data_IF_518462140309
#
_entry.id   IF_518462140309
#
_cell.length_a   1.000
_cell.length_b   1.000
_cell.length_c   1.000
_cell.angle_alpha   90.00
_cell.angle_beta   90.00
_cell.angle_gamma   90.00
#
_symmetry.space_group_name_H-M   'P 1'
#
loop_
_entity.id
_entity.type
_entity.pdbx_description
1 polymer ?
#
# COMPACT_ATOMS: atom_id res chain seq x y z
N UNK A 1 24.01 28.30 -5.57
CA UNK A 1 23.31 27.45 -5.24
C UNK A 1 21.78 27.67 -4.82
N UNK A 2 21.12 27.63 -6.42
CA UNK A 2 19.74 27.68 -6.17
C UNK A 2 19.06 26.79 -5.04
N UNK A 3 17.90 27.24 -4.19
CA UNK A 3 17.55 26.52 -3.21
C UNK A 3 16.92 25.06 -3.92
N UNK A 4 16.64 24.33 -3.05
CA UNK A 4 15.94 23.41 -3.26
C UNK A 4 14.04 23.52 -3.55
N UNK A 5 13.95 23.15 -5.18
CA UNK A 5 12.15 23.29 -5.03
C UNK A 5 11.32 21.98 -4.37
N UNK A 6 10.72 22.39 -3.28
CA UNK A 6 9.91 21.69 -2.90
C UNK A 6 8.58 21.38 -3.26
N UNK A 7 7.75 20.73 -3.71
CA UNK A 7 6.32 20.56 -4.15
C UNK A 7 5.66 20.48 -2.52
N UNK A 8 4.50 20.88 -2.79
CA UNK A 8 3.09 20.81 -2.03
C UNK A 8 2.08 20.16 -2.68
N UNK A 9 1.53 19.08 -2.31
CA UNK A 9 0.55 17.75 -3.40
C UNK A 9 -1.07 18.58 -2.71
N UNK A 10 -1.75 18.90 -3.70
CA UNK A 10 -3.29 19.20 -2.99
C UNK A 10 -4.01 18.06 -4.34
N UNK A 11 -4.42 17.58 -3.51
CA UNK A 11 -5.70 16.24 -4.14
C UNK A 11 -6.94 16.95 -4.03
N UNK A 12 -7.15 16.98 -5.04
CA UNK A 12 -8.61 17.31 -5.13
C UNK A 12 -9.55 16.19 -5.30
N UNK A 13 -10.41 15.94 -4.46
CA UNK A 13 -11.49 15.00 -4.79
C UNK A 13 -12.82 15.36 -5.37
N UNK A 14 -13.05 14.85 -6.37
CA UNK A 14 -14.95 15.79 -6.72
C UNK A 14 -15.72 15.66 -5.84
N UNK A 15 -15.67 14.43 -4.97
CA UNK A 15 -16.56 14.44 -3.75
C UNK A 15 -17.16 14.90 -2.78
N UNK A 16 -15.67 16.18 -2.50
CA UNK A 16 -15.67 17.25 -1.78
C UNK A 16 -16.83 18.59 -2.27
N UNK A 17 -16.52 18.26 -3.76
CA UNK A 17 -16.35 19.49 -5.00
C UNK A 17 -18.36 19.59 -4.76
N UNK A 18 -18.65 19.91 -3.71
CA UNK A 18 -20.58 20.54 -3.59
C UNK A 18 -20.89 21.51 -3.88
N UNK A 19 -20.01 22.60 -4.77
CA UNK A 19 -20.28 23.99 -4.37
C UNK A 19 -19.58 24.47 -5.91
N UNK A 20 -20.10 25.74 -6.47
CA UNK A 20 -20.36 26.71 -7.15
C UNK A 20 -18.84 27.56 -6.54
N UNK A 21 -18.05 27.60 -5.12
CA UNK A 21 -17.05 27.96 -5.05
C UNK A 21 -15.71 27.91 -5.29
N UNK A 22 -15.11 29.08 -5.87
CA UNK A 22 -13.70 28.60 -5.72
C UNK A 22 -12.96 28.64 -4.68
N UNK A 23 -11.87 27.56 -4.80
CA UNK A 23 -10.98 27.40 -3.44
C UNK A 23 -9.63 28.00 -4.38
N UNK A 24 -8.78 28.63 -2.96
CA UNK A 24 -7.35 29.33 -3.39
C UNK A 24 -6.21 28.26 -3.23
N UNK A 25 -5.84 27.62 -4.02
CA UNK A 25 -4.80 26.46 -4.02
C UNK A 25 -3.65 27.36 -3.73
N UNK A 26 -3.44 28.57 -4.22
CA UNK A 26 -2.43 29.47 -3.55
C UNK A 26 -2.32 30.93 -3.67
N UNK A 27 -1.85 31.59 -2.95
CA UNK A 27 -1.04 31.29 -1.40
C UNK A 27 -1.67 30.65 -0.69
N UNK A 28 -1.19 29.39 0.47
CA UNK A 28 -1.98 29.23 1.70
C UNK A 28 -1.55 29.87 2.73
N UNK A 29 -1.94 29.93 4.07
CA UNK A 29 -1.42 30.33 5.26
C UNK A 29 0.74 29.73 5.13
N UNK A 30 0.53 28.36 5.04
CA UNK A 30 2.04 27.82 5.08
C UNK A 30 2.57 28.64 4.38
N UNK A 31 2.27 28.36 2.96
CA UNK A 31 3.26 29.00 2.16
C UNK A 31 3.27 30.77 2.18
N UNK A 32 2.69 31.27 2.60
CA UNK A 32 3.16 32.86 3.00
C UNK A 32 3.80 32.87 3.96
N UNK A 33 3.57 32.47 4.96
CA UNK A 33 4.13 32.28 6.69
C UNK A 33 6.19 31.65 6.22
N UNK A 34 6.29 30.39 4.89
CA UNK A 34 7.20 30.37 4.79
C UNK A 34 8.08 30.52 4.07
N UNK A 35 7.86 31.91 3.56
CA UNK A 35 8.20 32.56 2.61
C UNK A 35 8.10 32.25 1.13
N UNK A 36 7.57 31.16 0.67
CA UNK A 36 7.56 29.89 -0.47
C UNK A 36 7.57 30.76 -1.92
N UNK A 37 8.09 30.89 -2.71
CA UNK A 37 7.71 31.39 -3.90
C UNK A 37 7.60 29.71 -4.78
N UNK A 38 6.28 30.60 -5.69
CA UNK A 38 5.99 29.62 -6.84
C UNK A 38 7.14 29.40 -8.19
N UNK A 39 7.10 27.97 -8.05
CA UNK A 39 8.00 27.97 -9.66
C UNK A 39 7.23 27.24 -10.44
N UNK A 40 6.35 26.47 -10.49
CA UNK A 40 5.26 25.69 -11.09
C UNK A 40 4.12 25.23 -10.31
N UNK A 41 2.84 25.38 -11.42
CA UNK A 41 1.92 24.72 -10.90
C UNK A 41 1.69 23.24 -12.34
N UNK A 42 0.74 22.44 -11.51
CA UNK A 42 0.55 21.28 -12.06
C UNK A 42 -0.89 21.11 -11.77
N UNK A 43 -1.52 20.72 -13.36
CA UNK A 43 -2.88 19.92 -12.97
C UNK A 43 -2.63 18.53 -13.58
N UNK A 44 -2.58 17.78 -13.18
CA UNK A 44 -2.42 16.05 -13.41
C UNK A 44 -3.49 15.23 -13.14
N UNK A 45 -3.29 13.99 -14.02
CA UNK A 45 -4.48 13.37 -13.95
C UNK A 45 -3.38 11.59 -13.76
N UNK A 46 -3.87 10.42 -14.23
CA UNK A 46 -2.91 9.29 -13.53
C UNK A 46 -2.04 9.08 -14.64
N UNK A 47 -1.96 9.45 -15.94
CA UNK A 47 -0.96 9.40 -16.85
C UNK A 47 -0.03 10.64 -17.38
N UNK A 48 -0.91 11.83 -17.47
CA UNK A 48 -0.51 13.28 -17.83
C UNK A 48 -0.58 14.41 -17.05
N UNK A 49 0.04 15.44 -17.00
CA UNK A 49 0.04 16.89 -16.70
C UNK A 49 0.10 17.74 -17.61
N UNK A 50 -0.54 18.67 -17.15
CA UNK A 50 -0.74 19.89 -17.48
C UNK A 50 0.17 21.23 -16.75
N UNK A 51 1.51 21.74 -17.10
CA UNK A 51 1.87 22.21 -16.20
C UNK A 51 1.96 23.88 -16.85
N UNK A 52 2.34 25.35 -15.94
CA UNK A 52 2.78 26.03 -16.16
C UNK A 52 4.07 26.09 -14.77
N UNK A 53 4.85 27.26 -16.09
CA UNK A 53 5.98 26.54 -15.38
C UNK A 53 7.03 28.46 -16.09
N UNK A 54 8.41 28.95 -16.01
CA UNK A 54 9.04 29.91 -16.00
C UNK A 54 9.11 29.35 -17.46
N UNK A 55 9.60 30.62 -18.26
CA UNK A 55 10.43 30.44 -19.78
C UNK A 55 12.01 30.18 -18.77
N UNK A 56 12.35 28.68 -19.07
CA UNK A 56 13.75 28.35 -18.69
C UNK A 56 14.49 28.07 -20.25
N UNK A 57 16.05 28.61 -20.80
CA UNK A 57 15.97 28.15 -21.60
C UNK A 57 16.80 26.41 -21.60
N UNK A 58 17.16 25.80 -22.60
CA UNK A 58 17.55 24.09 -22.81
C UNK A 58 18.34 24.21 -22.04
N UNK A 59 19.57 25.11 -21.40
CA UNK A 59 20.67 24.82 -20.55
C UNK A 59 19.87 24.64 -19.17
N UNK A 60 18.72 25.24 -18.45
CA UNK A 60 18.37 25.39 -17.49
C UNK A 60 18.80 26.57 -16.39
N UNK A 61 19.15 27.28 -17.74
CA UNK A 61 19.47 28.96 -16.85
C UNK A 61 18.13 29.68 -16.73
N UNK A 62 17.91 30.36 -16.16
CA UNK A 62 17.01 31.37 -16.33
C UNK A 62 15.63 32.09 -14.98
N UNK A 63 15.29 32.49 -15.00
CA UNK A 63 14.43 32.74 -13.58
C UNK A 63 13.29 31.41 -13.28
N UNK A 64 13.83 31.11 -11.70
CA UNK A 64 12.95 29.75 -11.48
C UNK A 64 11.57 29.89 -11.08
N UNK A 65 11.26 31.16 -10.69
CA UNK A 65 10.06 31.63 -10.06
C UNK A 65 9.40 32.69 -10.90
N UNK A 66 7.86 32.13 -10.93
CA UNK A 66 6.49 32.87 -11.70
C UNK A 66 5.91 33.87 -10.47
N UNK A 67 6.30 33.48 -9.15
CA UNK A 67 5.39 34.32 -8.18
C UNK A 67 5.02 36.13 -8.58
N UNK A 68 5.93 36.39 -9.19
CA UNK A 68 6.01 38.15 -9.82
C UNK A 68 4.78 37.89 -11.15
N UNK A 69 4.38 36.88 -11.79
CA UNK A 69 3.54 36.46 -12.85
C UNK A 69 2.21 35.78 -12.53
N UNK A 70 1.73 35.21 -11.69
CA UNK A 70 0.82 34.48 -10.80
C UNK A 70 0.76 35.17 -8.76
N UNK A 71 -0.14 35.22 -9.24
CA UNK A 71 -0.80 36.21 -7.93
C UNK A 71 -0.87 35.24 -6.80
N UNK A 72 -2.21 34.43 -7.78
CA UNK A 72 -2.99 33.61 -6.96
C UNK A 72 -3.33 32.13 -7.74
N UNK A 73 -3.68 31.18 -7.56
CA UNK A 73 -4.43 29.99 -8.29
C UNK A 73 -5.41 29.35 -7.31
N UNK A 74 -6.54 29.38 -7.93
CA UNK A 74 -8.05 28.88 -8.02
C UNK A 74 -8.33 27.53 -8.39
N UNK A 75 -8.96 26.80 -7.64
CA UNK A 75 -9.69 25.27 -8.39
C UNK A 75 -11.39 25.78 -8.41
N UNK A 76 -12.24 25.35 -9.07
CA UNK A 76 -13.20 25.07 -8.86
C UNK A 76 -14.00 23.78 -9.76
N UNK A 77 -14.95 23.17 -9.03
CA UNK A 77 -15.49 22.40 -10.03
C UNK A 77 -16.71 23.12 -10.67
N UNK A 78 -17.13 22.53 -11.70
CA UNK A 78 -18.03 23.44 -12.75
C UNK A 78 -18.60 21.97 -13.56
N UNK A 79 -19.91 21.91 -13.77
CA UNK A 79 -20.92 20.95 -14.57
C UNK A 79 -21.33 20.20 -13.57
N UNK A 80 -22.60 19.45 -14.39
CA UNK A 80 -23.49 19.05 -13.00
C UNK A 80 -23.25 17.59 -13.82
N UNK A 81 -23.56 16.27 -12.75
CA UNK A 81 -23.45 14.86 -13.23
C UNK A 81 -22.00 14.63 -13.50
N UNK A 82 -22.32 13.67 -14.77
CA UNK A 82 -21.45 13.11 -15.47
C UNK A 82 -20.27 13.55 -16.23
N UNK A 83 -21.07 14.94 -16.54
CA UNK A 83 -20.16 16.26 -16.76
C UNK A 83 -19.21 17.01 -16.44
N UNK A 84 -19.27 16.76 -14.95
CA UNK A 84 -17.84 17.51 -13.99
C UNK A 84 -16.44 17.72 -14.23
N UNK A 85 -16.13 18.51 -14.38
CA UNK A 85 -14.75 19.40 -14.84
C UNK A 85 -14.53 19.94 -13.62
N UNK A 86 -12.72 20.28 -13.29
CA UNK A 86 -12.51 20.90 -12.47
C UNK A 86 -11.74 22.03 -13.68
N UNK A 87 -12.34 23.42 -13.27
CA UNK A 87 -11.48 24.70 -13.76
C UNK A 87 -10.31 25.03 -12.71
N UNK A 88 -9.45 25.28 -13.38
CA UNK A 88 -8.00 26.26 -12.68
C UNK A 88 -7.84 27.29 -13.06
N UNK A 89 -8.03 27.98 -12.18
CA UNK A 89 -7.84 29.72 -12.72
C UNK A 89 -6.26 29.91 -12.13
N UNK A 90 -5.55 30.93 -12.81
CA UNK A 90 -4.43 31.41 -12.52
C UNK A 90 -4.57 32.86 -13.17
N UNK A 91 -4.08 33.79 -11.61
CA UNK A 91 -4.43 34.91 -11.65
C UNK A 91 -3.23 35.87 -11.72
N UNK A 92 -2.89 36.79 -12.46
CA UNK A 92 -2.24 37.67 -12.53
C UNK A 92 -2.25 38.75 -11.53
N UNK A 93 -0.87 39.21 -10.86
CA UNK A 93 -1.38 40.58 -10.16
C UNK A 93 -2.01 41.68 -11.01
N UNK A 94 -2.47 42.71 -9.96
CA UNK A 94 -3.16 43.76 -11.06
C UNK A 94 -1.71 45.08 -10.83
N UNK A 95 -1.63 45.12 -12.18
CA UNK A 95 -0.62 45.67 -12.74
C UNK A 95 -0.74 46.71 -13.53
N UNK A 96 -0.86 48.15 -13.37
CA UNK A 96 -0.74 49.46 -14.04
C UNK A 96 -0.32 49.29 -15.70
N UNK A 97 -0.46 49.70 -16.77
CA UNK A 97 0.49 49.06 -17.93
C UNK A 97 0.44 50.98 -18.61
N UNK A 98 0.88 51.46 -18.78
CA UNK A 98 0.99 52.83 -19.25
C UNK A 98 0.84 52.73 -20.57
N UNK A 99 0.28 53.59 -21.67
CA UNK A 99 0.11 53.38 -22.88
C UNK A 99 0.69 53.60 -23.78
N UNK A 100 1.47 52.54 -24.54
CA UNK A 100 2.68 52.10 -25.62
C UNK A 100 3.34 51.24 -24.15
N UNK A 101 3.27 50.90 -23.40
CA UNK A 101 4.25 49.71 -22.39
C UNK A 101 3.65 48.67 -22.71
N UNK A 102 4.25 47.34 -22.73
CA UNK A 102 4.32 46.40 -22.77
C UNK A 102 4.60 45.59 -21.01
N UNK A 103 3.43 44.51 -20.61
CA UNK A 103 4.24 43.70 -19.65
C UNK A 103 4.13 42.37 -20.11
N UNK A 104 5.48 41.71 -19.96
CA UNK A 104 6.00 40.62 -19.88
C UNK A 104 5.09 39.25 -19.17
N UNK A 105 4.09 38.55 -19.33
CA UNK A 105 3.78 37.46 -19.12
C UNK A 105 4.08 36.10 -19.45
N UNK A 106 5.47 36.36 -20.33
CA UNK A 106 5.59 34.86 -21.00
C UNK A 106 6.01 33.44 -20.37
N UNK A 107 5.46 32.52 -20.08
CA UNK A 107 5.29 31.19 -19.37
C UNK A 107 5.31 30.26 -20.43
N UNK A 108 6.15 29.18 -20.02
CA UNK A 108 5.96 27.91 -20.68
C UNK A 108 5.10 27.18 -19.94
N UNK A 109 4.67 25.86 -21.07
CA UNK A 109 3.69 24.70 -20.87
C UNK A 109 4.23 23.58 -20.95
N UNK A 110 3.95 22.94 -20.37
CA UNK A 110 4.08 21.15 -20.24
C UNK A 110 3.43 21.02 -20.46
N UNK A 111 2.63 20.02 -21.67
CA UNK A 111 1.28 19.22 -21.87
C UNK A 111 2.13 18.07 -22.12
N UNK A 112 1.84 17.10 -21.47
CA UNK A 112 2.88 15.61 -21.71
C UNK A 112 2.46 14.41 -20.88
N UNK A 113 3.28 13.16 -20.73
CA UNK A 113 2.94 12.28 -20.28
C UNK A 113 4.03 12.38 -18.42
N UNK A 114 3.10 11.92 -17.52
CA UNK A 114 3.94 11.69 -16.34
C UNK A 114 5.53 10.80 -16.92
N UNK A 115 5.84 10.83 -17.37
CA UNK A 115 7.08 9.92 -17.94
C UNK A 115 8.69 10.10 -17.33
N UNK A 116 9.12 9.45 -16.51
CA UNK A 116 10.20 9.60 -15.86
C UNK A 116 11.46 9.80 -16.51
N UNK A 117 11.16 9.17 -17.77
CA UNK A 117 12.45 9.15 -18.84
C UNK A 117 12.40 10.80 -19.54
N UNK A 118 11.09 11.14 -19.42
CA UNK A 118 11.34 12.91 -20.12
C UNK A 118 11.63 13.85 -19.00
N UNK A 119 10.72 13.98 -17.53
CA UNK A 119 11.16 14.22 -16.54
C UNK A 119 12.35 14.05 -16.00
N UNK A 120 13.50 13.19 -15.99
CA UNK A 120 13.96 12.85 -15.11
C UNK A 120 15.85 13.55 -16.41
N UNK A 121 15.20 13.65 -17.41
CA UNK A 121 16.54 13.23 -18.31
C UNK A 121 16.64 14.91 -19.30
N UNK A 122 15.46 15.16 -19.22
CA UNK A 122 15.96 16.81 -19.74
C UNK A 122 15.25 17.94 -19.09
N UNK A 123 15.97 18.95 -19.99
CA UNK A 123 16.18 20.33 -19.52
C UNK A 123 14.23 20.79 -20.26
N UNK A 124 14.04 21.88 -19.59
CA UNK A 124 14.19 22.75 -18.24
C UNK A 124 13.79 21.98 -16.65
N UNK A 125 12.72 20.67 -17.06
CA UNK A 125 12.45 19.79 -16.39
C UNK A 125 13.22 19.37 -15.04
N UNK A 126 14.26 19.07 -15.11
CA UNK A 126 15.64 18.90 -13.67
C UNK A 126 15.51 19.54 -13.46
N UNK A 127 15.48 20.93 -14.02
CA UNK A 127 16.11 22.66 -13.22
C UNK A 127 14.97 22.78 -12.26
N UNK A 128 13.81 22.24 -12.79
CA UNK A 128 12.59 22.46 -11.75
C UNK A 128 12.36 21.63 -11.21
N UNK A 129 13.01 20.72 -11.10
CA UNK A 129 11.96 19.19 -10.01
C UNK A 129 11.46 19.00 -10.59
N UNK A 130 10.51 18.85 -11.86
CA UNK A 130 8.82 18.60 -12.62
C UNK A 130 9.08 17.01 -12.12
N UNK A 131 10.07 16.33 -11.99
CA UNK A 131 9.82 14.93 -11.24
C UNK A 131 9.04 14.77 -10.41
N UNK A 132 8.85 15.88 -9.32
CA UNK A 132 7.41 15.73 -7.95
C UNK A 132 6.28 15.34 -8.43
N UNK A 133 5.72 15.69 -9.76
CA UNK A 133 4.60 15.63 -10.46
C UNK A 133 4.09 13.99 -10.68
N UNK A 134 5.14 13.54 -10.11
CA UNK A 134 5.09 11.77 -10.56
C UNK A 134 4.25 11.08 -9.34
N UNK A 135 3.12 11.32 -9.02
CA UNK A 135 2.94 10.99 -7.50
C UNK A 135 2.02 9.81 -7.93
N UNK A 136 2.46 8.70 -6.54
CA UNK A 136 1.77 7.58 -6.88
C UNK A 136 0.83 7.25 -5.59
N UNK A 137 0.39 8.36 -5.52
CA UNK A 137 -0.93 8.85 -4.23
C UNK A 137 -2.57 8.11 -5.13
N UNK A 138 -3.43 7.15 -4.33
CA UNK A 138 -4.34 6.73 -4.86
C UNK A 138 -5.77 7.43 -3.87
N UNK A 139 -5.37 8.02 -3.01
CA UNK A 139 -6.65 9.00 -2.14
C UNK A 139 -5.82 9.65 -0.93
N UNK A 140 -6.35 10.95 -0.94
CA UNK A 140 -5.67 11.71 0.29
C UNK A 140 -5.77 10.67 1.94
N UNK A 141 -6.47 9.99 1.52
CA UNK A 141 -6.64 9.26 3.40
C UNK A 141 -5.42 7.94 3.04
N UNK A 142 -4.84 7.81 2.24
CA UNK A 142 -4.45 6.79 1.93
C UNK A 142 -2.17 7.67 1.58
N UNK A 143 -2.33 8.54 2.13
CA UNK A 143 -1.23 9.48 1.78
C UNK A 143 0.34 9.53 2.63
N UNK A 144 -0.51 8.54 3.95
CA UNK A 144 1.31 8.26 4.34
C UNK A 144 1.02 6.62 4.23
N UNK A 145 0.28 5.83 3.18
CA UNK A 145 0.48 4.74 3.68
C UNK A 145 1.42 4.64 2.14
N UNK A 146 1.47 5.12 0.94
CA UNK A 146 2.03 5.19 -0.43
C UNK A 146 3.34 5.30 0.29
N UNK A 147 4.49 4.69 0.29
CA UNK A 147 5.95 4.40 0.75
C UNK A 147 6.42 4.97 -0.85
N UNK A 148 6.29 5.89 -1.26
CA UNK A 148 7.06 6.94 -2.61
C UNK A 148 8.16 6.28 -2.74
N UNK A 149 8.76 6.60 -1.62
CA UNK A 149 10.22 6.04 -1.90
C UNK A 149 10.93 4.73 -2.54
N UNK A 150 9.43 3.69 -1.70
CA UNK A 150 10.11 2.58 -2.30
C UNK A 150 8.95 2.13 -3.75
N UNK A 151 8.04 2.89 -4.16
CA UNK A 151 7.68 2.99 -5.19
C UNK A 151 8.78 3.24 -6.34
N UNK A 152 9.41 4.65 -5.84
CA UNK A 152 10.56 4.85 -6.70
C UNK A 152 11.55 3.77 -7.04
N UNK A 153 12.01 3.37 -5.74
CA UNK A 153 12.99 2.44 -5.73
C UNK A 153 12.64 1.40 -6.76
N UNK A 154 11.68 0.75 -6.78
CA UNK A 154 11.31 -0.45 -7.71
C UNK A 154 10.95 -0.26 -8.89
N UNK A 155 10.21 1.19 -9.45
CA UNK A 155 10.12 1.34 -10.02
C UNK A 155 11.71 1.80 -10.64
N UNK A 156 12.67 2.06 -10.38
CA UNK A 156 14.25 2.00 -11.12
C UNK A 156 14.64 0.59 -11.51
N UNK A 157 14.18 -0.10 -10.48
CA UNK A 157 14.83 -1.72 -10.23
C UNK A 157 14.24 -1.98 -11.43
N UNK A 158 12.60 -1.93 -11.87
CA UNK A 158 11.55 -2.45 -12.90
C UNK A 158 12.38 -1.72 -14.11
N UNK A 159 12.49 -0.99 -14.22
CA UNK A 159 12.68 -0.32 -15.75
C UNK A 159 14.47 -0.59 -16.05
N UNK A 160 15.06 -0.68 -15.03
CA UNK A 160 16.28 -1.49 -15.15
C UNK A 160 16.61 -2.77 -15.78
N UNK A 161 15.22 -3.75 -15.12
CA UNK A 161 15.01 -4.58 -15.22
C UNK A 161 14.73 -5.19 -17.22
N UNK A 162 13.64 -4.46 -17.11
CA UNK A 162 12.96 -4.12 -18.66
C UNK A 162 14.50 -3.69 -19.48
N UNK A 163 14.88 -2.61 -19.53
CA UNK A 163 15.46 -2.42 -20.61
C UNK A 163 17.50 -2.80 -20.85
N UNK A 164 17.74 -3.71 -19.71
CA UNK A 164 18.95 -4.46 -19.75
C UNK A 164 18.74 -5.66 -19.47
N UNK A 165 17.73 -6.58 -18.75
CA UNK A 165 18.03 -8.23 -18.87
C UNK A 165 16.85 -9.07 -19.46
N UNK A 166 16.09 -8.16 -19.58
CA UNK A 166 14.85 -8.72 -19.89
C UNK A 166 13.86 -8.94 -21.17
N UNK A 167 14.49 -7.06 -21.10
CA UNK A 167 13.35 -6.52 -22.71
C UNK A 167 12.24 -6.96 -23.02
N UNK A 168 11.28 -6.66 -21.66
CA UNK A 168 9.93 -7.30 -21.86
C UNK A 168 9.82 -6.88 -20.44
N UNK A 169 8.48 -6.17 -20.39
CA UNK A 169 7.86 -5.77 -19.03
C UNK A 169 7.07 -6.68 -18.16
N UNK A 170 6.29 -7.52 -18.83
CA UNK A 170 5.78 -8.88 -18.30
C UNK A 170 6.84 -9.65 -17.33
N UNK A 171 7.89 -10.03 -18.01
CA UNK A 171 8.84 -10.65 -17.52
C UNK A 171 9.96 -9.99 -16.52
N UNK A 172 9.69 -8.71 -16.67
CA UNK A 172 10.59 -7.63 -15.92
C UNK A 172 9.50 -7.83 -14.07
N UNK A 173 8.53 -7.56 -14.51
CA UNK A 173 7.39 -7.81 -13.57
C UNK A 173 7.88 -9.04 -12.66
N UNK A 174 8.10 -10.38 -13.60
CA UNK A 174 7.90 -11.83 -13.19
C UNK A 174 9.46 -12.05 -12.02
N UNK A 175 10.35 -11.23 -12.53
CA UNK A 175 11.82 -11.25 -12.49
C UNK A 175 11.93 -10.53 -10.98
N UNK A 176 11.20 -9.45 -11.20
CA UNK A 176 11.45 -8.32 -9.81
C UNK A 176 10.45 -9.00 -8.61
N UNK A 177 9.50 -9.54 -9.39
CA UNK A 177 8.85 -11.04 -7.85
C UNK A 177 10.01 -11.52 -7.42
N UNK A 178 10.59 -12.37 -8.34
CA UNK A 178 11.68 -13.60 -7.93
C UNK A 178 12.57 -12.98 -7.24
N UNK A 179 13.76 -11.35 -7.21
CA UNK A 179 13.91 -10.85 -6.69
C UNK A 179 13.65 -10.95 -5.41
N UNK A 180 12.98 -10.29 -5.21
CA UNK A 180 12.18 -9.61 -3.88
C UNK A 180 11.80 -10.80 -2.58
N UNK A 181 11.01 -11.78 -3.70
CA UNK A 181 11.08 -13.51 -3.00
C UNK A 181 12.38 -13.87 -2.42
N UNK A 182 13.30 -13.73 -3.26
CA UNK A 182 14.47 -14.32 -3.21
C UNK A 182 14.97 -13.42 -1.80
N UNK A 183 15.32 -12.21 -2.19
CA UNK A 183 16.04 -11.46 -0.92
C UNK A 183 15.40 -11.47 0.88
N UNK A 184 13.50 -11.74 0.31
CA UNK A 184 12.74 -12.17 1.63
C UNK A 184 12.87 -13.25 1.90
N UNK A 185 13.28 -14.66 1.20
CA UNK A 185 12.99 -15.98 1.38
C UNK A 185 13.75 -16.25 3.06
N UNK A 186 14.98 -16.00 3.52
CA UNK A 186 15.84 -16.61 4.75
C UNK A 186 14.52 -15.68 5.72
N UNK A 187 13.40 -14.35 5.76
CA UNK A 187 12.91 -14.04 6.93
C UNK A 187 11.43 -14.85 7.05
N UNK A 188 10.93 -15.06 5.64
CA UNK A 188 10.03 -16.01 5.48
C UNK A 188 9.58 -17.66 6.27
N UNK A 189 11.16 -18.43 5.68
CA UNK A 189 11.91 -19.38 5.78
C UNK A 189 11.53 -18.94 7.68
N UNK A 190 12.07 -18.59 8.31
CA UNK A 190 12.53 -18.48 9.69
C UNK A 190 10.54 -18.53 10.47
N UNK A 191 10.23 -16.86 9.33
CA UNK A 191 8.48 -17.29 10.11
C UNK A 191 7.29 -18.23 10.46
N UNK A 192 7.70 -19.07 8.83
CA UNK A 192 6.71 -20.13 8.48
C UNK A 192 7.00 -21.20 9.39
N UNK A 193 8.23 -21.69 9.93
CA UNK A 193 8.90 -22.42 11.31
C UNK A 193 8.45 -21.99 12.10
N UNK A 194 8.20 -20.70 12.65
CA UNK A 194 7.76 -20.67 14.23
C UNK A 194 6.27 -20.57 13.93
N UNK A 195 5.39 -20.31 12.63
CA UNK A 195 4.14 -20.14 12.56
C UNK A 195 3.73 -21.52 12.59
N UNK A 196 4.23 -22.61 12.12
CA UNK A 196 4.06 -24.19 12.69
C UNK A 196 4.53 -24.27 13.62
N UNK A 197 5.55 -24.94 14.20
CA UNK A 197 5.68 -25.11 15.84
C UNK A 197 4.76 -23.89 16.64
N UNK A 198 4.37 -23.27 16.20
CA UNK A 198 2.94 -22.41 17.53
C UNK A 198 1.95 -23.14 17.01
N UNK A 199 1.74 -23.52 15.68
CA UNK A 199 0.64 -24.09 15.79
C UNK A 199 0.53 -25.66 16.19
N UNK A 200 1.55 -26.63 16.25
CA UNK A 200 1.83 -27.32 16.92
C UNK A 200 1.77 -27.95 18.67
N UNK A 201 2.34 -26.35 19.10
CA UNK A 201 1.70 -26.44 20.14
C UNK A 201 0.26 -25.77 21.13
N UNK A 202 -0.65 -25.36 20.33
CA UNK A 202 -1.58 -25.21 19.71
C UNK A 202 -2.44 -26.28 20.12
N UNK A 203 -2.19 -27.05 19.64
CA UNK A 203 -2.98 -28.37 18.87
C UNK A 203 -3.17 -28.66 20.56
N UNK A 204 -1.74 -29.38 21.11
CA UNK A 204 -1.70 -29.54 22.23
C UNK A 204 -2.56 -29.13 23.69
N UNK A 205 -2.44 -27.74 23.49
CA UNK A 205 -2.65 -26.78 24.39
C UNK A 205 -4.22 -26.97 24.56
N UNK A 206 -4.78 -27.28 23.42
CA UNK A 206 -6.34 -27.23 22.90
C UNK A 206 -7.36 -27.96 23.95
N UNK A 207 -7.15 -29.18 24.76
CA UNK A 207 -7.52 -29.49 25.30
C UNK A 207 -7.64 -28.85 26.87
N UNK A 208 -6.67 -27.83 27.58
CA UNK A 208 -6.64 -27.39 28.36
C UNK A 208 -7.55 -26.09 28.37
N UNK A 209 -7.02 -25.26 27.23
CA UNK A 209 -7.80 -24.55 26.83
C UNK A 209 -9.37 -24.50 26.56
N UNK A 210 -9.87 -25.87 26.31
CA UNK A 210 -11.25 -26.08 25.97
C UNK A 210 -11.28 -26.09 27.84
N UNK A 211 -10.80 -26.70 28.77
CA UNK A 211 -11.41 -26.87 30.39
C UNK A 211 -11.33 -25.63 30.98
N UNK A 212 -10.21 -24.72 30.14
CA UNK A 212 -10.23 -22.94 30.89
C UNK A 212 -11.78 -22.34 30.41
N UNK A 213 -12.15 -22.74 29.58
CA UNK A 213 -13.67 -21.75 28.61
C UNK A 213 -14.38 -22.60 29.55
N UNK A 214 -14.51 -23.78 30.12
CA UNK A 214 -15.60 -25.15 30.80
C UNK A 214 -15.75 -23.91 32.41
N UNK A 215 -14.41 -23.51 32.50
CA UNK A 215 -14.37 -23.38 33.99
C UNK A 215 -14.64 -21.82 34.08
N UNK A 216 -14.57 -20.77 33.36
CA UNK A 216 -15.09 -19.70 33.37
C UNK A 216 -15.58 -18.93 32.31
N UNK A 217 -17.47 -19.82 31.93
CA UNK A 217 -17.87 -19.40 31.08
C UNK A 217 -18.47 -17.96 30.61
N UNK A 218 -18.79 -17.09 31.72
CA UNK A 218 -19.02 -15.71 31.79
C UNK A 218 -17.91 -14.27 31.77
N UNK A 219 -16.65 -14.77 31.81
CA UNK A 219 -15.70 -14.55 32.04
C UNK A 219 -14.64 -14.22 30.89
N UNK A 220 -14.91 -13.91 29.37
CA UNK A 220 -13.82 -13.97 28.51
C UNK A 220 -12.52 -13.01 28.92
N UNK A 221 -12.09 -12.59 29.47
CA UNK A 221 -11.33 -11.83 29.64
C UNK A 221 -10.48 -12.32 30.70
N UNK A 222 -10.78 -13.04 31.27
CA UNK A 222 -10.01 -13.97 32.63
C UNK A 222 -9.70 -15.63 31.76
N UNK A 223 -10.30 -15.97 30.95
CA UNK A 223 -10.01 -17.01 29.55
C UNK A 223 -8.78 -16.61 29.06
N UNK A 224 -8.94 -15.72 28.50
CA UNK A 224 -7.80 -14.84 27.63
C UNK A 224 -6.61 -14.70 28.27
N UNK A 225 -6.48 -14.16 29.57
CA UNK A 225 -5.19 -13.73 30.12
C UNK A 225 -5.15 -14.94 31.28
N UNK A 226 -5.96 -16.25 31.20
CA UNK A 226 -5.41 -17.88 31.42
C UNK A 226 -4.12 -18.21 30.74
N UNK A 227 -5.53 -18.03 29.24
CA UNK A 227 -4.84 -18.77 28.44
C UNK A 227 -2.94 -18.43 27.96
N UNK A 228 -3.27 -16.80 28.11
CA UNK A 228 -1.92 -16.17 28.34
C UNK A 228 -0.71 -16.82 28.49
N UNK A 229 -1.18 -17.10 30.18
CA UNK A 229 0.16 -17.68 31.24
C UNK A 229 0.35 -18.90 30.63
N UNK A 230 -0.78 -20.05 29.96
CA UNK A 230 -0.77 -21.23 29.34
C UNK A 230 0.48 -21.31 28.78
N UNK A 231 0.32 -20.38 27.47
CA UNK A 231 1.09 -20.24 26.62
C UNK A 231 2.61 -19.87 26.76
N UNK A 232 2.79 -18.92 27.80
CA UNK A 232 3.73 -18.74 28.43
C UNK A 232 4.74 -19.60 29.24
N UNK A 233 3.54 -20.75 30.41
CA UNK A 233 4.30 -21.76 30.76
C UNK A 233 4.62 -23.30 29.83
N UNK A 234 4.06 -23.29 28.46
CA UNK A 234 5.16 -23.97 27.44
C UNK A 234 5.76 -23.56 26.66
N UNK A 235 6.60 -22.15 26.73
CA UNK A 235 7.68 -21.59 26.02
C UNK A 235 7.44 -21.25 24.72
N UNK A 236 5.89 -20.85 24.51
CA UNK A 236 5.59 -19.95 23.60
C UNK A 236 5.71 -18.32 23.65
N UNK A 237 6.61 -17.17 23.35
CA UNK A 237 6.91 -15.87 23.55
C UNK A 237 5.53 -15.19 22.82
N UNK A 238 5.16 -14.09 23.21
CA UNK A 238 4.24 -13.16 22.44
C UNK A 238 4.99 -13.20 21.00
N UNK A 239 6.06 -12.69 21.10
CA UNK A 239 6.90 -12.60 19.96
C UNK A 239 7.15 -13.57 18.88
N UNK A 240 6.68 -15.04 19.42
CA UNK A 240 6.64 -16.18 18.18
C UNK A 240 4.88 -15.83 17.35
N UNK A 241 3.94 -15.09 18.06
CA UNK A 241 2.79 -14.94 17.58
C UNK A 241 2.72 -13.76 16.60
N UNK A 242 4.15 -13.41 16.42
CA UNK A 242 5.12 -12.48 15.29
C UNK A 242 4.95 -13.55 13.67
N UNK A 243 4.28 -15.18 14.11
CA UNK A 243 4.06 -15.78 12.57
C UNK A 243 3.75 -14.27 11.17
N UNK A 244 2.68 -13.88 11.62
CA UNK A 244 2.46 -12.50 11.00
C UNK A 244 3.34 -11.88 10.05
N UNK A 245 4.60 -11.88 10.89
CA UNK A 245 5.40 -10.47 10.22
C UNK A 245 5.57 -10.48 8.67
N UNK A 246 6.05 -11.55 7.93
CA UNK A 246 6.19 -11.83 6.85
C UNK A 246 4.93 -11.02 6.11
N UNK A 247 3.94 -10.96 6.72
CA UNK A 247 2.66 -9.94 5.77
C UNK A 247 2.41 -8.39 6.31
N UNK A 248 3.25 -8.58 7.31
CA UNK A 248 3.54 -6.62 7.70
C UNK A 248 4.53 -6.42 7.23
N UNK A 249 5.42 -7.48 6.31
CA UNK A 249 6.60 -7.04 5.89
C UNK A 249 6.43 -6.88 4.24
N UNK A 250 5.51 -8.00 3.70
CA UNK A 250 5.08 -7.58 2.40
C UNK A 250 3.97 -6.69 2.09
N UNK A 251 3.08 -6.21 3.10
CA UNK A 251 2.42 -4.97 2.70
C UNK A 251 2.93 -3.65 2.43
N UNK A 252 3.88 -3.14 3.08
CA UNK A 252 4.23 -1.97 2.04
C UNK A 252 5.12 -1.67 0.88
N UNK A 253 5.24 -3.67 0.57
CA UNK A 253 6.01 -3.92 -0.93
C UNK A 253 5.06 -3.66 -1.86
N UNK A 254 3.88 -4.70 -1.18
CA UNK A 254 2.26 -4.54 -1.68
C UNK A 254 1.77 -3.28 -2.63
N UNK A 255 1.92 -1.92 -1.62
CA UNK A 255 1.26 -0.92 -1.36
C UNK A 255 2.30 -0.34 -2.45
N UNK A 256 3.28 -0.23 -2.63
CA UNK A 256 4.46 0.35 -3.43
C UNK A 256 4.37 -0.06 -5.21
N UNK A 257 4.31 -1.61 -4.99
CA UNK A 257 4.29 -1.95 -6.22
C UNK A 257 2.64 -1.57 -7.21
N UNK A 258 1.63 -2.12 -6.12
CA UNK A 258 0.15 -1.35 -6.77
C UNK A 258 0.21 0.01 -7.16
N UNK A 259 1.20 0.75 -6.44
CA UNK A 259 0.71 2.26 -6.85
C UNK A 259 1.60 3.06 -8.21
N UNK A 260 3.19 2.13 -7.86
CA UNK A 260 3.79 2.08 -8.93
C UNK A 260 3.00 1.75 -10.21
N UNK A 261 2.54 0.32 -10.91
CA UNK A 261 1.91 -0.38 -11.70
C UNK A 261 0.78 0.09 -12.17
N UNK A 262 0.20 0.50 -10.92
CA UNK A 262 -1.26 1.76 -11.28
C UNK A 262 -1.08 3.09 -12.12
N UNK A 263 0.15 3.84 -11.70
CA UNK A 263 0.21 5.11 -12.38
C UNK A 263 1.33 4.98 -13.64
N UNK A 264 2.43 3.80 -13.65
CA UNK A 264 3.02 3.94 -14.34
C UNK A 264 3.20 4.22 -15.94
N UNK A 265 3.42 5.32 -16.26
CA UNK A 265 3.33 5.80 -18.07
C UNK A 265 3.65 4.69 -19.07
N UNK A 266 5.17 4.37 -18.50
CA UNK A 266 5.98 3.51 -19.18
C UNK A 266 5.43 1.91 -19.70
N UNK A 267 4.55 1.49 -18.81
CA UNK A 267 3.80 0.09 -19.14
C UNK A 267 2.53 0.17 -19.63
N UNK A 268 2.16 1.52 -20.19
CA UNK A 268 0.92 1.96 -20.80
C UNK A 268 1.13 1.47 -22.27
N UNK A 269 -0.29 0.17 -22.65
CA UNK A 269 0.28 0.03 -24.29
C UNK A 269 1.15 -0.91 -24.05
N UNK A 270 1.67 -1.44 -23.69
CA UNK A 270 3.11 -2.27 -23.35
C UNK A 270 1.86 -3.77 -23.21
N UNK A 271 2.46 -4.68 -24.53
CA UNK A 271 1.88 -5.76 -24.26
C UNK A 271 2.97 -6.68 -23.31
N UNK A 272 2.80 -7.75 -22.84
CA UNK A 272 3.66 -8.39 -22.25
C UNK A 272 3.85 -9.61 -23.13
N UNK A 273 4.95 -10.52 -22.81
CA UNK A 273 5.87 -11.65 -23.11
C UNK A 273 6.48 -11.21 -24.72
N UNK A 274 6.87 -10.14 -25.41
CA UNK A 274 6.70 -9.60 -26.61
C UNK A 274 5.88 -9.85 -27.36
N UNK A 275 4.57 -9.51 -26.92
CA UNK A 275 3.80 -9.66 -27.56
C UNK A 275 2.99 -10.45 -28.42
N UNK A 276 3.64 -11.92 -27.57
CA UNK A 276 3.06 -13.23 -28.48
C UNK A 276 1.75 -13.46 -28.50
N UNK A 277 0.66 -13.35 -27.47
CA UNK A 277 -0.63 -12.99 -27.72
C UNK A 277 -1.28 -12.76 -29.14
N UNK A 278 -0.70 -11.43 -29.09
CA UNK A 278 -1.01 -10.65 -30.21
C UNK A 278 -0.50 -10.72 -31.37
N UNK A 279 1.16 -11.74 -32.10
CA UNK A 279 0.88 -12.38 -33.22
C UNK A 279 0.46 -13.66 -33.37
N UNK A 280 -0.38 -14.37 -32.51
CA UNK A 280 -1.26 -15.14 -32.57
C UNK A 280 -2.83 -14.93 -33.14
N UNK A 281 -2.59 -14.09 -33.72
CA UNK A 281 -4.20 -13.20 -34.12
C UNK A 281 -5.19 -12.36 -33.96
N UNK A 282 -4.14 -11.30 -33.51
CA UNK A 282 -4.78 -9.72 -32.98
C UNK A 282 -5.64 -10.36 -31.50
N UNK A 283 -5.20 -11.38 -30.65
CA UNK A 283 -5.85 -11.50 -29.27
C UNK A 283 -5.26 -10.11 -28.57
N UNK A 284 -6.46 -9.67 -28.09
CA UNK A 284 -6.56 -8.63 -26.72
C UNK A 284 -5.55 -8.86 -25.31
N UNK A 285 -5.35 -10.34 -24.92
CA UNK A 285 -5.11 -10.88 -23.91
C UNK A 285 -3.76 -9.82 -23.59
N UNK A 286 -3.91 -9.53 -22.77
CA UNK A 286 -2.22 -9.08 -22.09
C UNK A 286 -1.71 -7.87 -22.96
N UNK A 287 -2.24 -7.07 -23.94
CA UNK A 287 -1.43 -6.07 -25.43
C UNK A 287 -1.48 -5.05 -24.45
N UNK A 288 -2.18 -4.21 -23.21
CA UNK A 288 -1.66 -3.78 -22.20
C UNK A 288 -1.80 -3.88 -21.10
N UNK A 289 -0.73 -3.59 -20.69
CA UNK A 289 -0.20 -4.32 -18.82
C UNK A 289 -0.99 -3.02 -17.95
N UNK A 290 -1.24 -2.10 -18.52
CA UNK A 290 -1.68 -0.83 -17.35
C UNK A 290 -3.69 -0.91 -17.50
N UNK A 291 -3.69 -1.63 -18.48
CA UNK A 291 -5.25 -2.46 -18.84
C UNK A 291 -5.57 -3.29 -18.14
N UNK A 292 -7.06 -4.10 -17.63
CA UNK A 292 -7.46 -5.02 -17.78
C UNK A 292 -7.24 -6.35 -18.28
N UNK A 293 -6.66 -7.67 -18.58
CA UNK A 293 -6.09 -8.79 -19.19
C UNK A 293 -7.29 -8.83 -20.29
N UNK A 294 -8.45 -8.58 -20.48
CA UNK A 294 -9.48 -8.63 -21.82
C UNK A 294 -9.10 -9.76 -22.51
N UNK A 295 -9.07 -10.94 -22.19
CA UNK A 295 -8.66 -12.57 -22.44
C UNK A 295 -10.19 -12.95 -23.58
N UNK A 296 -11.18 -12.40 -23.69
CA UNK A 296 -11.91 -12.86 -24.17
C UNK A 296 -12.45 -11.36 -25.28
N UNK A 297 -11.96 -9.78 -24.99
CA UNK A 297 -11.92 -9.27 -25.94
C UNK A 297 -12.64 -7.92 -24.50
N UNK A 298 -13.06 -6.85 -24.97
CA UNK A 298 -13.79 -5.90 -24.80
C UNK A 298 -15.40 -6.05 -25.35
N UNK A 299 -16.13 -5.77 -23.81
CA UNK A 299 -17.84 -5.40 -24.82
C UNK A 299 -17.66 -4.25 -24.94
N UNK A 300 -18.63 -3.98 -25.96
CA UNK A 300 -19.45 -2.87 -26.98
C UNK A 300 -19.72 -1.86 -25.67
N UNK A 301 -20.64 -2.53 -24.79
CA UNK A 301 -20.83 -1.74 -23.85
C UNK A 301 -20.52 -2.51 -22.07
N UNK A 302 -20.06 -1.27 -21.29
CA UNK A 302 -19.52 -1.52 -20.18
C UNK A 302 -21.06 -1.94 -19.28
N UNK A 303 -20.70 -3.45 -18.92
CA UNK A 303 -22.13 -3.70 -17.80
C UNK A 303 -21.71 -3.58 -16.23
N UNK A 304 -22.72 -2.74 -15.53
CA UNK A 304 -22.55 -2.45 -14.64
C UNK A 304 -23.09 -3.41 -13.23
N UNK A 305 -22.06 -3.82 -12.85
CA UNK A 305 -22.41 -5.20 -11.78
C UNK A 305 -21.90 -4.51 -10.13
N UNK A 306 -22.89 -4.21 -9.56
CA UNK A 306 -23.03 -3.79 -8.12
C UNK A 306 -22.19 -2.45 -7.82
N UNK A 307 -21.06 -2.81 -7.64
CA UNK A 307 -19.72 -1.55 -7.57
C UNK A 307 -18.96 -1.37 -8.82
N UNK A 308 -18.73 -2.82 -9.64
CA UNK A 308 -17.86 -2.95 -10.45
C UNK A 308 -18.24 -2.30 -12.39
N UNK A 309 -17.49 -1.58 -12.88
CA UNK A 309 -17.51 -1.39 -14.21
C UNK A 309 -16.84 -3.17 -15.12
N UNK A 310 -17.74 -4.00 -15.53
CA UNK A 310 -17.34 -5.05 -16.31
C UNK A 310 -16.93 -4.63 -17.86
N UNK A 311 -15.57 -4.14 -18.41
CA UNK A 311 -15.55 -4.25 -19.58
C UNK A 311 -15.08 -5.62 -20.21
N UNK A 312 -15.05 -6.41 -19.75
CA UNK A 312 -14.96 -7.68 -20.56
C UNK A 312 -14.96 -8.70 -19.65
N UNK A 313 -14.22 -9.78 -20.23
CA UNK A 313 -14.14 -11.14 -18.89
C UNK A 313 -12.44 -11.60 -19.29
N UNK A 314 -11.92 -11.26 -18.20
CA UNK A 314 -11.17 -10.86 -17.28
C UNK A 314 -10.94 -12.59 -17.08
N UNK A 315 -9.43 -13.20 -17.31
CA UNK A 315 -9.02 -14.35 -16.58
C UNK A 315 -8.05 -14.59 -15.69
N UNK A 316 -7.21 -13.33 -15.64
CA UNK A 316 -5.94 -13.41 -14.66
C UNK A 316 -6.40 -13.21 -13.14
N UNK A 317 -7.63 -12.35 -12.60
CA UNK A 317 -8.53 -12.42 -11.47
C UNK A 317 -8.69 -14.06 -11.66
N UNK A 318 -9.19 -14.69 -12.15
CA UNK A 318 -10.30 -15.72 -11.86
C UNK A 318 -9.05 -16.74 -11.75
N UNK A 319 -8.05 -16.78 -12.17
CA UNK A 319 -7.01 -17.48 -12.26
C UNK A 319 -6.33 -17.25 -10.44
N UNK A 320 -6.35 -16.29 -10.03
CA UNK A 320 -5.74 -15.58 -8.98
C UNK A 320 -6.66 -16.11 -7.51
N UNK A 321 -8.27 -16.01 -7.96
CA UNK A 321 -8.78 -16.91 -7.11
C UNK A 321 -8.56 -17.92 -6.58
N UNK A 322 -8.40 -18.96 -8.26
CA UNK A 322 -7.85 -20.38 -7.70
C UNK A 322 -6.35 -20.58 -7.44
N UNK A 323 -5.49 -19.58 -7.18
CA UNK A 323 -4.26 -19.43 -6.82
C UNK A 323 -4.30 -19.49 -4.95
N UNK A 324 -5.12 -18.04 -5.07
CA UNK A 324 -5.49 -18.17 -3.36
C UNK A 324 -6.26 -19.09 -2.59
N UNK A 325 -7.31 -19.80 -3.24
CA UNK A 325 -7.66 -21.16 -2.85
C UNK A 325 -6.64 -22.52 -2.73
N UNK A 326 -5.76 -22.69 -3.74
CA UNK A 326 -4.61 -23.33 -3.02
C UNK A 326 -3.25 -22.73 -2.15
N UNK A 327 -2.97 -21.54 -2.27
CA UNK A 327 -2.57 -21.11 -1.23
C UNK A 327 -2.82 -21.06 0.21
N UNK A 328 -4.13 -21.08 0.33
CA UNK A 328 -5.25 -21.25 1.59
C UNK A 328 -4.78 -22.88 2.34
N UNK A 329 -4.55 -23.52 1.18
CA UNK A 329 -4.70 -25.16 1.35
C UNK A 329 -3.21 -25.39 2.24
N UNK A 330 -2.54 -24.46 1.33
CA UNK A 330 -0.72 -24.47 1.65
C UNK A 330 -0.22 -23.88 2.96
N UNK A 331 -0.55 -22.25 3.21
CA UNK A 331 -0.22 -21.29 4.27
C UNK A 331 -1.49 -21.59 5.86
N UNK A 332 -2.66 -22.09 5.31
CA UNK A 332 -3.02 -22.02 6.45
C UNK A 332 -2.77 -23.25 7.34
N UNK A 333 -2.47 -23.32 8.73
CA UNK A 333 -2.44 -24.58 9.85
C UNK A 333 -3.57 -24.71 9.98
N UNK A 334 -4.26 -25.93 9.91
CA UNK A 334 -5.68 -26.67 10.73
C UNK A 334 -5.73 -26.45 11.38
N UNK A 335 -4.88 -26.00 12.50
CA UNK A 335 -4.65 -26.30 13.69
C UNK A 335 -4.88 -25.26 14.68
N UNK A 336 -4.88 -23.81 13.82
CA UNK A 336 -5.06 -22.72 14.89
C UNK A 336 -7.25 -22.22 15.42
N UNK A 337 -7.87 -23.23 14.72
CA UNK A 337 -8.90 -22.52 15.25
C UNK A 337 -9.06 -24.29 16.81
N UNK A 338 -9.31 -23.24 17.87
CA UNK A 338 -9.38 -23.59 19.30
C UNK A 338 -10.52 -22.88 19.90
N UNK A 339 -11.32 -22.42 19.26
CA UNK A 339 -13.29 -22.36 19.42
C UNK A 339 -13.96 -22.51 18.23
N UNK A 340 -15.23 -22.59 17.78
CA UNK A 340 -16.05 -22.58 17.05
C UNK A 340 -16.32 -21.19 16.29
N UNK A 341 -16.06 -20.13 16.93
CA UNK A 341 -15.88 -18.93 16.75
C UNK A 341 -15.19 -18.58 15.70
N UNK A 342 -13.85 -19.06 16.05
CA UNK A 342 -12.53 -18.98 15.69
C UNK A 342 -12.36 -19.45 14.12
N UNK A 343 -12.85 -20.41 13.81
CA UNK A 343 -13.27 -21.65 12.66
C UNK A 343 -14.13 -20.73 11.86
N UNK A 344 -15.10 -20.13 12.38
CA UNK A 344 -16.20 -19.28 11.85
C UNK A 344 -15.26 -17.82 10.99
N UNK A 345 -14.71 -17.42 11.64
CA UNK A 345 -13.62 -16.60 11.48
C UNK A 345 -13.06 -16.44 10.38
N UNK A 346 -11.99 -17.87 10.29
CA UNK A 346 -11.50 -18.32 9.50
C UNK A 346 -12.02 -18.67 8.25
N UNK A 347 -13.29 -19.32 8.10
CA UNK A 347 -13.78 -19.78 6.89
C UNK A 347 -14.39 -18.42 6.22
N UNK A 348 -14.65 -17.16 7.20
CA UNK A 348 -15.48 -15.82 6.89
C UNK A 348 -13.83 -15.16 6.14
N UNK A 349 -12.70 -15.37 6.97
CA UNK A 349 -11.38 -14.88 5.90
C UNK A 349 -11.04 -15.59 4.79
N UNK A 350 -11.30 -16.97 4.79
CA UNK A 350 -10.80 -17.44 3.16
C UNK A 350 -12.02 -16.99 2.07
N UNK A 351 -12.98 -17.16 2.52
CA UNK A 351 -14.41 -16.75 1.37
C UNK A 351 -13.62 -15.18 1.00
N UNK A 352 -13.35 -14.02 1.84
CA UNK A 352 -13.08 -12.80 1.20
C UNK A 352 -11.54 -12.61 0.97
N UNK A 353 -10.57 -13.51 0.74
CA UNK A 353 -9.73 -13.74 0.18
C UNK A 353 -9.49 -14.16 -1.00
N UNK A 354 -10.90 -15.12 -0.66
CA UNK A 354 -11.00 -16.52 -2.73
C UNK A 354 -11.74 -15.95 -3.47
N UNK A 355 -13.07 -14.92 -3.00
CA UNK A 355 -13.69 -14.34 -3.65
C UNK A 355 -13.40 -13.29 -4.06
N UNK A 356 -13.64 -12.26 -2.84
CA UNK A 356 -14.38 -10.86 -2.37
C UNK A 356 -12.50 -10.26 -3.36
N UNK A 357 -11.13 -10.56 -2.69
CA UNK A 357 -10.46 -10.17 -3.29
C UNK A 357 -10.32 -10.23 -4.82
N UNK A 358 -10.07 -11.21 -5.41
CA UNK A 358 -10.44 -11.48 -7.14
C UNK A 358 -11.26 -10.37 -7.67
N UNK A 359 -12.29 -10.24 -7.15
CA UNK A 359 -13.63 -9.45 -7.52
C UNK A 359 -13.17 -7.96 -7.45
N UNK A 360 -12.35 -7.92 -6.42
CA UNK A 360 -12.35 -5.88 -6.20
C UNK A 360 -11.11 -5.81 -7.40
N UNK A 361 -10.51 -6.77 -7.70
CA UNK A 361 -9.02 -6.66 -8.45
C UNK A 361 -9.63 -7.07 -10.15
N UNK A 362 -11.07 -7.00 -10.34
CA UNK A 362 -11.30 -7.46 -11.68
C UNK A 362 -10.70 -6.76 -12.72
N UNK A 363 -11.24 -5.24 -12.37
CA UNK A 363 -11.08 -4.32 -13.49
C UNK A 363 -9.59 -4.11 -13.27
N UNK A 364 -9.00 -4.26 -12.53
CA UNK A 364 -7.65 -4.09 -12.02
C UNK A 364 -6.48 -4.13 -13.28
N UNK A 365 -5.39 -3.10 -13.17
CA UNK A 365 -3.96 -3.49 -14.74
C UNK A 365 -3.54 -4.39 -14.45
N UNK A 366 -3.51 -5.53 -16.13
CA UNK A 366 -3.09 -6.94 -15.98
C UNK A 366 -1.79 -6.52 -15.37
N UNK A 367 -0.64 -5.78 -15.67
CA UNK A 367 0.18 -5.80 -14.71
C UNK A 367 0.17 -6.05 -13.14
N UNK A 368 -0.41 -5.61 -12.45
CA UNK A 368 -0.60 -5.97 -11.14
C UNK A 368 -0.97 -6.96 -10.68
N UNK A 369 -1.97 -7.53 -11.59
CA UNK A 369 -2.72 -9.16 -11.60
C UNK A 369 -1.62 -10.21 -11.95
N UNK A 370 -0.38 -9.41 -12.74
CA UNK A 370 0.08 -10.54 -13.21
C UNK A 370 1.44 -10.84 -11.34
N UNK A 371 1.82 -9.80 -11.57
CA UNK A 371 2.12 -9.70 -10.59
C UNK A 371 1.92 -10.54 -9.01
N UNK A 372 0.53 -9.95 -8.66
CA UNK A 372 0.11 -10.82 -7.73
C UNK A 372 -0.05 -12.74 -7.93
N UNK A 373 -0.25 -12.71 -9.04
CA UNK A 373 -0.66 -13.90 -9.72
C UNK A 373 1.21 -14.72 -9.38
N UNK A 374 2.43 -14.10 -9.43
CA UNK A 374 3.52 -14.71 -9.71
C UNK A 374 3.83 -14.96 -8.27
N UNK A 375 3.29 -13.89 -7.94
CA UNK A 375 4.11 -13.38 -5.93
C UNK A 375 3.30 -14.76 -5.17
N UNK A 376 2.36 -15.14 -5.34
CA UNK A 376 1.23 -16.30 -4.98
C UNK A 376 1.79 -17.13 -5.42
N UNK A 377 2.02 -17.83 -6.67
CA UNK A 377 2.75 -18.93 -7.11
C UNK A 377 3.84 -19.50 -6.77
N UNK A 378 4.77 -18.63 -6.79
CA UNK A 378 5.86 -18.32 -5.52
C UNK A 378 5.87 -18.88 -4.73
N UNK A 379 4.59 -18.31 -3.38
CA UNK A 379 4.77 -18.04 -2.28
C UNK A 379 4.54 -19.59 -1.62
N UNK A 380 3.57 -20.04 -2.85
CA UNK A 380 3.30 -21.62 -2.49
C UNK A 380 4.11 -22.36 -2.57
N UNK A 381 5.54 -22.77 -3.86
CA UNK A 381 6.09 -23.03 -4.09
C UNK A 381 7.39 -23.39 -2.91
N UNK A 382 7.18 -21.97 -2.49
CA UNK A 382 8.55 -21.84 -1.58
C UNK A 382 7.53 -22.60 -0.06
N UNK A 383 6.02 -22.12 -0.14
CA UNK A 383 5.72 -22.91 1.45
C UNK A 383 5.77 -24.66 1.14
N UNK A 384 5.56 -24.98 0.43
CA UNK A 384 5.40 -27.04 -0.23
C UNK A 384 7.09 -26.48 0.70
N UNK A 385 7.78 -26.31 -0.45
CA UNK A 385 9.49 -26.92 0.41
C UNK A 385 9.84 -26.78 2.10
N UNK A 386 9.40 -25.50 2.74
CA UNK A 386 9.52 -25.28 3.62
C UNK A 386 8.86 -26.41 4.29
N UNK A 387 7.72 -26.27 4.12
CA UNK A 387 6.49 -27.65 4.85
C UNK A 387 7.77 -29.37 4.37
N UNK A 388 8.25 -29.36 3.42
CA UNK A 388 9.01 -30.53 3.65
C UNK A 388 9.88 -30.55 4.43
N UNK A 389 10.92 -29.40 4.62
CA UNK A 389 11.89 -29.07 5.30
C UNK A 389 11.58 -29.34 7.04
N UNK A 390 10.27 -28.99 7.45
CA UNK A 390 9.68 -28.99 8.83
C UNK A 390 9.57 -30.07 9.20
N UNK A 391 8.52 -30.71 8.25
CA UNK A 391 8.29 -32.34 8.23
C UNK A 391 9.45 -33.21 9.19
N UNK A 392 10.99 -32.79 8.05
CA UNK A 392 12.27 -33.91 8.83
C UNK A 392 12.47 -32.94 10.03
N UNK A 393 12.19 -31.81 11.07
CA UNK A 393 12.78 -31.24 11.77
C UNK A 393 12.13 -32.01 13.16
N UNK A 394 12.66 -32.32 13.88
CA UNK A 394 12.40 -32.72 15.37
C UNK A 394 11.97 -31.48 16.02
N UNK A 395 10.53 -31.51 16.34
CA UNK A 395 9.72 -29.89 16.47
C UNK A 395 9.20 -30.21 17.65
N UNK A 396 10.22 -30.53 18.63
CA UNK A 396 9.96 -31.08 20.40
C UNK A 396 9.69 -29.01 20.84
N UNK A 397 8.77 -29.41 21.50
CA UNK A 397 8.59 -28.36 22.15
C UNK A 397 9.82 -27.84 23.04
N UNK A 398 10.72 -26.46 22.95
CA UNK A 398 11.63 -26.91 23.71
C UNK A 398 11.38 -25.91 24.71
N UNK A 399 11.22 -27.53 25.72
CA UNK A 399 11.26 -26.79 27.38
C UNK A 399 12.39 -26.32 27.53
N UNK A 400 11.89 -24.77 27.89
CA UNK A 400 12.86 -23.79 28.85
C UNK A 400 14.44 -24.77 29.15
N UNK A 401 15.50 -24.76 28.47
CA UNK A 401 16.65 -25.31 29.06
C UNK A 401 16.96 -24.83 30.02
N UNK A 402 17.43 -25.73 31.27
CA UNK A 402 17.84 -25.17 32.21
C UNK A 402 19.33 -23.63 32.62
N UNK A 403 19.77 -23.99 31.40
CA UNK A 403 21.03 -22.55 31.72
C UNK A 403 20.45 -21.55 31.56
N UNK A 404 18.98 -21.30 31.48
CA UNK A 404 18.52 -20.03 32.06
C UNK A 404 18.24 -19.78 33.68
N UNK A 405 19.04 -20.31 34.76
CA UNK A 405 18.26 -20.22 35.81
C UNK A 405 18.97 -19.48 36.62
N UNK A 406 20.20 -18.79 36.34
CA UNK A 406 20.53 -17.31 36.54
C UNK A 406 20.15 -15.97 36.43
N UNK A 407 19.30 -16.17 34.94
CA UNK A 407 18.84 -14.89 34.66
C UNK A 407 17.04 -14.74 34.96
N UNK A 408 16.77 -16.06 35.60
CA UNK A 408 15.49 -15.91 36.27
C UNK A 408 15.07 -15.05 37.34
N UNK A 409 15.91 -15.18 38.22
CA UNK A 409 16.21 -14.38 39.60
C UNK A 409 16.13 -12.85 39.30
N UNK A 410 16.44 -12.46 37.96
CA UNK A 410 16.12 -10.75 37.77
C UNK A 410 15.10 -10.66 37.01
N UNK A 411 14.35 -11.54 36.45
CA UNK A 411 13.29 -11.26 35.19
C UNK A 411 11.70 -11.58 36.05
N UNK A 412 12.28 -11.96 37.79
CA UNK A 412 10.96 -12.85 38.55
C UNK A 412 10.32 -11.55 39.31
N UNK A 413 12.23 -10.93 39.91
CA UNK A 413 11.78 -9.57 40.04
C UNK A 413 10.85 -8.17 39.41
N UNK A 414 11.72 -8.61 38.27
CA UNK A 414 10.71 -7.44 36.99
C UNK A 414 9.19 -8.24 36.87
N UNK A 415 8.77 -9.06 37.27
CA UNK A 415 7.75 -9.42 36.44
C UNK A 415 6.68 -8.98 37.62
N UNK A 416 7.26 -9.47 38.66
CA UNK A 416 6.56 -8.99 39.86
C UNK A 416 6.54 -7.61 40.24
N UNK A 417 7.46 -6.92 40.19
CA UNK A 417 7.03 -5.23 40.26
C UNK A 417 6.45 -5.12 39.39
N UNK A 418 6.11 -5.45 38.18
CA UNK A 418 4.91 -5.27 37.24
C UNK A 418 3.50 -5.33 37.62
N UNK A 419 3.65 -6.95 38.40
CA UNK A 419 1.79 -7.20 38.38
C UNK A 419 1.60 -6.24 39.84
N UNK A 420 2.61 -5.99 40.89
CA UNK A 420 2.27 -5.22 41.87
C UNK A 420 1.82 -3.59 41.73
N UNK A 421 2.70 -3.47 40.40
CA UNK A 421 2.42 -2.02 39.71
C UNK A 421 1.12 -1.72 39.00
N UNK A 422 0.18 -3.26 37.98
CA UNK A 422 -0.75 -2.84 37.73
C UNK A 422 -1.62 -3.26 39.05
N UNK A 423 -1.41 -3.59 40.48
CA UNK A 423 -2.66 -4.32 41.52
C UNK A 423 -2.73 -2.76 41.81
N UNK A 424 -1.74 -2.13 42.36
CA UNK A 424 -1.58 -0.65 42.89
C UNK A 424 -2.66 0.17 42.15
N UNK A 425 -2.21 0.35 40.61
CA UNK A 425 -2.90 1.16 39.76
C UNK A 425 -4.46 0.89 39.60
N UNK A 426 -4.85 -0.08 39.87
CA UNK A 426 -6.14 -0.88 39.98
C UNK A 426 -6.82 -0.66 41.45
N UNK A 427 -5.72 -0.63 42.41
CA UNK A 427 -6.45 0.18 43.88
C UNK A 427 -6.61 1.70 43.87
N UNK A 428 -5.88 2.30 43.10
CA UNK A 428 -5.99 4.02 42.62
C UNK A 428 -7.24 4.10 41.72
N UNK A 429 -7.22 3.30 40.89
CA UNK A 429 -8.70 3.43 39.97
C UNK A 429 -9.87 3.50 41.11
N UNK A 430 -10.28 2.17 42.10
CA UNK A 430 -11.52 1.45 42.53
C UNK A 430 -11.64 2.51 44.21
N UNK A 431 -10.47 3.23 43.94
CA UNK A 431 -11.04 4.00 45.32
C UNK A 431 -10.87 5.77 44.99
N UNK A 432 -10.74 5.77 43.55
CA UNK A 432 -11.50 7.13 42.58
C UNK A 432 -12.48 6.97 42.37
N UNK A 433 -13.19 6.15 41.82
CA UNK A 433 -14.84 5.60 41.84
C UNK A 433 -15.63 5.59 43.38
N UNK A 434 -14.85 4.99 44.08
CA UNK A 434 -16.05 4.95 45.67
C UNK A 434 -15.93 6.39 45.85
N UNK A 435 -14.75 7.67 45.93
CA UNK A 435 -14.85 8.84 45.95
C UNK A 435 -15.45 9.39 44.86
N UNK A 436 -15.93 9.10 44.21
CA UNK A 436 -16.76 9.65 42.84
C UNK A 436 -18.38 9.53 43.20
N UNK A 437 -18.47 8.04 44.13
CA UNK A 437 -19.81 7.67 44.38
C UNK A 437 -20.08 8.41 45.20
N UNK A 438 -19.27 8.70 46.18
CA UNK A 438 -19.60 9.52 47.46
C UNK A 438 -19.69 10.83 47.45
N UNK A 439 -19.31 11.75 46.56
CA UNK A 439 -19.42 12.59 46.12
C UNK A 439 -20.92 13.18 45.39
N UNK A 440 -21.16 12.31 44.80
CA UNK A 440 -22.99 12.31 43.95
C UNK A 440 -24.05 12.09 45.23
N UNK A 441 -24.34 11.45 46.29
CA UNK A 441 -24.60 11.43 47.16
C UNK A 441 -25.27 12.44 48.49
N UNK A 442 -24.34 13.70 48.54
CA UNK A 442 -24.77 14.65 48.83
C UNK A 442 -24.93 15.81 47.98
#
# INVERSE_FOLDING_TARGET
HAAPIQSVDFLYEFTDATKDSAETLWPTEETTEGGFKLSWFASTNRYFSLAVMPNINDEGKGNRIITDKIESITSSVKGANEDQFILTGLWSPATSVAGGATYDLTMSVYAGPLQRSVLDNKQPYIALNMREMVLYQMSSMCAICTFQWLADFLGVVLTTLDQYVVFDWGLAIILLVLIVRGILHPITKKSQINMQRFGKVMQKLKPEIDKLKQKYPNDPKRVQSEQMVLMQKYGVNPFQMLGCLPMFLQMPIWIALYALLYFMFDIRQQPAFFGIFQMLGDWPFLADLSSADHFFGKFDTPTHFLLWNITGINVLPILMGAIFFIQQKYMSPQSMATSPEQASQQKIMRIMMVVLFPMMLYSAPSGLTLYILTSSSVGIIESKRIRKHIDELPLEPQTASPTSAKNKKSKDKQGRAWTDAMEARRKKVQNKAKKRNFKKRD
#
